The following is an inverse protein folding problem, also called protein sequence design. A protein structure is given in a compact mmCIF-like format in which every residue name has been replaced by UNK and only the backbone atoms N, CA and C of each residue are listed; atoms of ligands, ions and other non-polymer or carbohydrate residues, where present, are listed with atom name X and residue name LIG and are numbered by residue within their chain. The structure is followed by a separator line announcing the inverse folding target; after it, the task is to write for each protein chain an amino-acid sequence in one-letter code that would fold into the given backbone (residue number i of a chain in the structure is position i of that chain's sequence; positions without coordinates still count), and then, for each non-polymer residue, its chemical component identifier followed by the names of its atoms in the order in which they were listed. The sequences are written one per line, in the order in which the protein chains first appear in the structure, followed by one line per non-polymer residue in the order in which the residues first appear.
data_IF_399671836024
#
_entry.id   IF_399671836024
#
_cell.length_a   1.000
_cell.length_b   1.000
_cell.length_c   1.000
_cell.angle_alpha   90.00
_cell.angle_beta   90.00
_cell.angle_gamma   90.00
#
_symmetry.space_group_name_H-M   'P 1'
#
loop_
_entity.id
_entity.type
_entity.pdbx_description
1 polymer ?
#
# COMPACT_ATOMS: atom_id res chain seq x y z
N UNK A 1 24.86 -9.53 15.55
CA UNK A 1 23.48 -10.24 15.29
C UNK A 1 23.08 -10.61 15.81
N UNK A 2 22.05 -9.94 16.59
CA UNK A 2 21.76 -9.95 17.85
C UNK A 2 20.14 -9.35 17.94
N UNK A 3 19.45 -10.50 17.27
CA UNK A 3 17.79 -10.21 16.93
C UNK A 3 17.18 -11.25 18.12
N UNK A 4 16.18 -11.18 19.17
CA UNK A 4 15.86 -12.21 19.49
C UNK A 4 16.63 -12.45 20.79
N UNK A 5 16.60 -11.90 21.92
CA UNK A 5 16.89 -12.71 22.95
C UNK A 5 17.12 -11.16 24.26
N UNK A 6 16.66 -10.27 24.26
CA UNK A 6 16.94 -9.13 25.40
C UNK A 6 15.83 -9.04 25.85
N UNK A 7 15.98 -8.54 27.55
CA UNK A 7 14.88 -8.57 28.15
C UNK A 7 14.27 -7.47 28.45
N UNK A 8 13.08 -7.08 28.94
CA UNK A 8 11.83 -6.32 28.11
C UNK A 8 12.35 -4.64 28.73
N UNK A 9 12.85 -4.32 28.67
CA UNK A 9 13.44 -3.15 29.44
C UNK A 9 14.56 -1.92 28.48
N UNK A 10 14.21 -2.36 27.39
CA UNK A 10 14.72 -1.27 26.06
C UNK A 10 13.74 -1.39 24.98
N UNK A 11 13.12 -0.04 24.93
CA UNK A 11 11.87 0.13 24.10
C UNK A 11 11.88 -0.38 23.04
N UNK A 12 10.45 -0.72 22.59
CA UNK A 12 10.17 -2.03 21.30
C UNK A 12 10.68 -0.82 20.29
N UNK A 13 11.45 -1.64 19.67
CA UNK A 13 12.72 -1.09 18.67
C UNK A 13 11.52 -1.07 17.50
N UNK A 14 10.85 0.03 17.65
CA UNK A 14 10.07 0.46 16.17
C UNK A 14 10.76 0.10 14.93
N UNK A 15 10.92 -0.75 13.99
CA UNK A 15 11.25 -0.95 12.99
C UNK A 15 10.68 0.10 12.07
N UNK A 16 10.83 0.84 12.20
CA UNK A 16 10.50 2.33 11.50
C UNK A 16 11.02 1.93 9.99
N UNK A 17 10.56 2.04 9.16
CA UNK A 17 10.49 1.50 7.72
C UNK A 17 9.95 2.79 6.84
N UNK A 18 10.27 3.62 6.19
CA UNK A 18 10.06 5.10 5.13
C UNK A 18 9.30 3.93 3.80
N UNK A 19 8.62 4.02 3.65
CA UNK A 19 7.78 3.37 2.50
C UNK A 19 7.26 4.43 1.87
N UNK A 20 7.43 4.79 0.03
CA UNK A 20 7.12 5.38 -1.10
C UNK A 20 6.60 5.36 -2.23
N UNK A 21 5.86 5.95 -2.26
CA UNK A 21 4.46 5.50 -3.59
C UNK A 21 4.95 6.38 -3.99
N UNK A 22 4.73 6.04 -5.95
CA UNK A 22 4.31 6.41 -6.83
C UNK A 22 2.98 6.27 -7.38
N UNK A 23 1.93 7.34 -7.82
CA UNK A 23 1.55 7.05 -8.43
C UNK A 23 0.81 7.50 -9.81
N UNK A 24 0.17 6.92 -10.86
CA UNK A 24 0.09 6.96 -12.08
C UNK A 24 -1.22 7.97 -12.26
N UNK A 25 -1.11 9.56 -12.90
CA UNK A 25 -1.81 10.35 -13.18
C UNK A 25 -2.52 9.86 -14.37
N UNK A 26 -3.59 9.88 -14.80
CA UNK A 26 -4.36 9.59 -16.60
C UNK A 26 -4.56 11.38 -16.85
N UNK A 27 -3.95 11.64 -17.85
CA UNK A 27 -4.09 13.10 -17.87
C UNK A 27 -5.68 13.46 -19.30
N UNK A 28 -5.37 12.61 -20.07
CA UNK A 28 -6.54 11.94 -21.45
C UNK A 28 -7.15 11.38 -21.15
N UNK A 29 -8.11 10.73 -19.94
CA UNK A 29 -8.95 10.03 -19.83
C UNK A 29 -9.75 9.91 -20.77
N UNK A 30 -10.62 11.09 -21.29
CA UNK A 30 -11.92 10.85 -22.10
C UNK A 30 -11.34 10.38 -23.67
N UNK A 31 -9.99 11.07 -24.44
CA UNK A 31 -9.72 10.56 -25.23
C UNK A 31 -9.43 9.07 -25.66
N UNK A 32 -9.07 8.68 -24.78
CA UNK A 32 -8.19 7.22 -24.35
C UNK A 32 -9.65 6.46 -24.87
N UNK A 33 -10.99 6.85 -23.63
CA UNK A 33 -12.19 6.33 -23.45
C UNK A 33 -12.60 6.00 -25.00
N UNK A 34 -12.55 7.40 -25.67
CA UNK A 34 -13.41 7.82 -27.18
C UNK A 34 -12.49 7.02 -28.47
N UNK A 35 -10.85 6.37 -27.93
CA UNK A 35 -10.35 5.05 -28.62
C UNK A 35 -9.56 6.59 -29.97
N UNK A 36 -9.24 7.81 -29.71
CA UNK A 36 -8.71 8.16 -30.71
C UNK A 36 -6.93 9.24 -30.16
N UNK A 37 -7.07 8.56 -28.65
CA UNK A 37 -5.30 8.23 -28.27
C UNK A 37 -4.86 7.64 -27.42
N UNK A 38 -3.49 6.93 -27.10
CA UNK A 38 -3.29 6.13 -26.49
C UNK A 38 -3.20 6.39 -24.83
N UNK A 39 -3.33 5.98 -24.03
CA UNK A 39 -3.48 6.21 -22.54
C UNK A 39 -2.17 7.04 -22.40
N UNK A 40 -2.17 8.12 -21.99
CA UNK A 40 -0.84 9.39 -21.31
C UNK A 40 -1.13 9.22 -19.65
N UNK A 41 -0.13 8.82 -19.23
CA UNK A 41 0.37 8.64 -17.42
C UNK A 41 1.61 9.55 -17.44
N UNK A 42 1.46 10.39 -15.91
CA UNK A 42 2.47 11.54 -15.92
C UNK A 42 2.28 10.67 -14.16
N UNK A 43 3.79 10.38 -13.88
CA UNK A 43 4.14 9.44 -12.63
C UNK A 43 4.48 11.60 -11.73
N UNK A 44 4.24 10.25 -10.23
CA UNK A 44 3.41 11.82 -9.43
C UNK A 44 3.87 11.06 -8.26
N UNK A 45 4.85 11.53 -7.40
CA UNK A 45 5.35 11.24 -6.36
C UNK A 45 6.87 11.93 -6.09
N UNK A 46 7.23 11.35 -4.79
CA UNK A 46 6.91 10.62 -3.92
C UNK A 46 6.17 10.63 -2.67
N UNK A 47 4.71 9.89 -2.32
CA UNK A 47 4.14 9.79 -0.91
C UNK A 47 4.82 9.20 -0.05
N UNK A 48 5.34 9.46 0.72
CA UNK A 48 5.91 8.82 2.18
C UNK A 48 5.30 8.42 3.17
N UNK A 49 5.15 7.61 3.77
CA UNK A 49 4.71 6.60 4.74
C UNK A 49 5.35 5.98 5.77
N UNK A 50 5.79 6.45 6.97
CA UNK A 50 6.52 5.62 8.06
C UNK A 50 5.51 5.05 8.71
N UNK A 51 6.27 3.25 8.34
CA UNK A 51 5.51 2.44 8.88
C UNK A 51 6.44 1.74 10.12
N UNK A 52 5.40 2.00 11.01
CA UNK A 52 5.74 1.09 12.46
C UNK A 52 4.92 -0.08 12.85
N UNK A 53 6.23 -1.17 12.72
CA UNK A 53 5.57 -2.82 12.85
C UNK A 53 5.75 -3.16 14.04
N UNK A 54 4.54 -3.59 14.75
CA UNK A 54 4.77 -4.26 15.92
C UNK A 54 4.12 -5.69 16.00
N UNK A 55 4.93 -6.60 16.86
CA UNK A 55 4.72 -8.08 17.21
C UNK A 55 4.25 -8.47 18.43
N UNK A 56 3.32 -8.89 18.35
CA UNK A 56 2.71 -9.15 19.47
C UNK A 56 2.12 -10.43 19.29
N UNK A 57 3.05 -11.04 20.44
CA UNK A 57 3.19 -12.78 20.44
C UNK A 57 1.62 -13.12 21.68
N UNK A 58 1.33 -14.00 20.58
CA UNK A 58 0.15 -14.56 21.01
C UNK A 58 0.57 -16.02 22.21
N UNK A 59 1.24 -16.93 21.57
CA UNK A 59 1.83 -17.87 22.64
C UNK A 59 3.25 -18.17 22.25
N UNK A 60 3.21 -19.02 23.15
CA UNK A 60 5.00 -20.03 23.09
C UNK A 60 4.50 -21.22 23.56
N UNK A 61 5.39 -22.14 22.51
CA UNK A 61 4.90 -24.11 22.34
C UNK A 61 6.18 -24.05 23.55
N UNK A 62 5.75 -25.10 23.72
CA UNK A 62 7.44 -25.96 24.29
C UNK A 62 8.13 -26.93 23.39
N UNK A 63 7.71 -26.64 22.13
CA UNK A 63 8.56 -27.13 21.12
C UNK A 63 9.13 -26.09 20.54
N UNK A 64 9.57 -24.72 21.23
CA UNK A 64 10.32 -23.87 20.64
C UNK A 64 9.38 -22.92 19.97
N UNK A 65 8.34 -22.86 19.26
CA UNK A 65 8.05 -22.28 18.19
C UNK A 65 6.95 -21.32 18.83
N UNK A 66 6.82 -19.75 18.16
CA UNK A 66 6.09 -18.38 19.24
C UNK A 66 5.41 -18.35 18.01
N UNK A 67 4.13 -18.49 18.57
CA UNK A 67 3.00 -17.50 17.71
C UNK A 67 2.72 -15.86 17.93
N UNK A 68 2.75 -15.10 17.01
CA UNK A 68 2.48 -13.62 16.88
C UNK A 68 2.14 -13.25 15.79
N UNK A 69 1.36 -12.38 16.25
CA UNK A 69 0.21 -11.51 15.18
C UNK A 69 1.44 -9.68 14.78
N UNK A 70 1.25 -9.54 13.61
CA UNK A 70 2.14 -8.31 13.08
C UNK A 70 0.48 -7.11 12.82
N UNK A 71 0.61 -6.14 13.62
CA UNK A 71 0.51 -5.26 13.44
C UNK A 71 1.18 -3.91 12.87
N UNK A 72 0.93 -3.62 11.51
CA UNK A 72 1.54 -2.57 10.72
C UNK A 72 0.79 -1.28 10.97
N UNK A 73 1.39 -0.27 11.14
CA UNK A 73 1.10 1.32 11.55
C UNK A 73 1.48 2.35 10.33
N UNK A 74 0.78 2.88 9.68
CA UNK A 74 1.18 3.89 8.44
C UNK A 74 0.72 5.43 8.88
N UNK A 75 2.35 6.12 9.42
CA UNK A 75 1.70 7.49 9.64
C UNK A 75 2.56 8.25 8.25
N UNK A 76 1.79 9.53 7.79
CA UNK A 76 2.25 10.14 6.51
C UNK A 76 3.25 11.23 7.11
N UNK A 77 3.88 11.16 6.27
CA UNK A 77 5.76 11.94 6.40
C UNK A 77 5.67 13.17 4.96
N UNK A 78 4.39 14.10 5.72
CA UNK A 78 4.07 15.64 4.84
C UNK A 78 5.82 16.29 4.08
N UNK A 79 6.66 15.94 5.12
CA UNK A 79 7.88 16.87 5.04
C UNK A 79 8.73 15.96 3.49
N UNK A 80 8.63 14.70 3.70
CA UNK A 80 9.09 13.90 2.49
C UNK A 80 8.52 13.77 1.17
N UNK A 81 6.90 14.63 1.20
CA UNK A 81 6.05 14.23 0.48
C UNK A 81 5.82 15.02 -0.60
N UNK A 82 5.41 15.12 -1.65
CA UNK A 82 5.64 15.78 -3.03
C UNK A 82 4.41 16.70 -2.33
N UNK A 83 3.39 16.00 -2.02
CA UNK A 83 2.02 16.86 -2.12
C UNK A 83 1.39 16.28 -0.98
N UNK A 84 0.05 16.91 -0.72
CA UNK A 84 -1.07 16.68 0.60
C UNK A 84 -1.56 14.95 0.15
N UNK A 85 -1.84 14.45 1.42
CA UNK A 85 -2.55 13.17 1.21
C UNK A 85 -4.15 13.72 0.29
N UNK A 86 -4.75 14.83 0.78
CA UNK A 86 -5.85 15.06 -0.35
C UNK A 86 -5.87 15.67 -1.33
N UNK A 87 -5.02 14.79 -2.19
CA UNK A 87 -4.51 15.33 -3.66
C UNK A 87 -5.46 14.57 -4.40
N UNK A 88 -6.44 15.00 -5.49
CA UNK A 88 -7.34 14.01 -6.11
C UNK A 88 -6.36 13.74 -7.52
N UNK A 89 -6.16 12.79 -7.63
CA UNK A 89 -6.03 11.82 -8.61
C UNK A 89 -6.57 11.39 -9.65
N UNK A 90 -6.72 11.00 -11.03
CA UNK A 90 -7.65 10.33 -12.10
C UNK A 90 -6.64 8.74 -12.05
N UNK A 91 -7.04 7.53 -12.20
CA UNK A 91 -6.66 6.51 -12.14
C UNK A 91 -7.53 5.35 -12.79
N UNK A 92 -7.60 4.31 -12.79
CA UNK A 92 -8.31 3.22 -13.39
C UNK A 92 -9.27 2.80 -12.06
N UNK A 93 -10.55 2.46 -11.90
CA UNK A 93 -11.20 1.91 -11.42
C UNK A 93 -11.03 0.52 -10.85
N UNK A 94 -9.83 0.06 -9.85
CA UNK A 94 -10.00 -0.95 -10.15
C UNK A 94 -10.81 -2.07 -8.71
N UNK A 95 -11.90 -1.71 -8.21
CA UNK A 95 -13.09 -2.35 -8.18
C UNK A 95 -13.88 -3.00 -9.24
N UNK A 96 -14.07 -2.04 -10.13
CA UNK A 96 -14.87 -2.58 -11.38
C UNK A 96 -13.94 -3.67 -12.15
N UNK A 97 -12.74 -3.46 -12.22
CA UNK A 97 -11.76 -4.54 -13.03
C UNK A 97 -11.58 -5.79 -12.48
N UNK A 98 -11.37 -5.96 -10.80
CA UNK A 98 -11.11 -7.22 -10.09
C UNK A 98 -12.38 -7.91 -10.19
N UNK A 99 -13.77 -7.02 -10.31
CA UNK A 99 -15.24 -8.13 -10.10
C UNK A 99 -15.35 -8.60 -11.03
N UNK A 100 -16.04 -10.11 -10.45
CA UNK A 100 -16.08 -11.35 -11.04
C UNK A 100 -17.48 -11.06 -12.04
N UNK A 101 -17.54 -10.28 -11.41
CA UNK A 101 -19.23 -9.68 -12.22
C UNK A 101 -19.17 -9.26 -13.90
N UNK A 102 -18.01 -8.43 -13.97
CA UNK A 102 -17.93 -8.13 -15.20
C UNK A 102 -17.36 -8.51 -16.03
N UNK A 103 -16.92 -9.99 -15.66
CA UNK A 103 -16.00 -10.77 -16.74
C UNK A 103 -17.64 -11.54 -17.16
N UNK A 104 -18.12 -11.42 -16.16
CA UNK A 104 -19.87 -12.15 -16.67
C UNK A 104 -20.59 -11.40 -17.59
N UNK A 105 -20.31 -10.27 -17.66
CA UNK A 105 -21.19 -9.01 -18.23
C UNK A 105 -20.28 -9.35 -19.72
N UNK A 106 -18.73 -8.86 -20.04
CA UNK A 106 -18.16 -8.96 -21.24
C UNK A 106 -18.59 -10.42 -21.75
N UNK A 107 -18.92 -11.97 -21.10
CA UNK A 107 -18.93 -12.95 -21.44
C UNK A 107 -20.61 -12.84 -22.06
N UNK A 108 -21.16 -12.62 -21.67
CA UNK A 108 -22.60 -12.11 -22.25
C UNK A 108 -23.15 -11.44 -23.45
N UNK A 109 -21.87 -10.39 -24.03
CA UNK A 109 -22.04 -9.77 -24.64
C UNK A 109 -21.60 -10.35 -26.32
N UNK A 110 -21.03 -11.85 -26.17
CA UNK A 110 -20.56 -12.63 -27.66
C UNK A 110 -21.49 -13.38 -27.56
#
# INVERSE_FOLDING_TARGET
MRCWGAPPSISPQLLSTYRRFWFFNVTNQQKFLDGNEPLHLVEIGPYVFREVVEKNVTGTFENGTVEYYEKKTFFFVKEESVGDQSELMTTINAPILVSPSYDIFEKRKT
#
